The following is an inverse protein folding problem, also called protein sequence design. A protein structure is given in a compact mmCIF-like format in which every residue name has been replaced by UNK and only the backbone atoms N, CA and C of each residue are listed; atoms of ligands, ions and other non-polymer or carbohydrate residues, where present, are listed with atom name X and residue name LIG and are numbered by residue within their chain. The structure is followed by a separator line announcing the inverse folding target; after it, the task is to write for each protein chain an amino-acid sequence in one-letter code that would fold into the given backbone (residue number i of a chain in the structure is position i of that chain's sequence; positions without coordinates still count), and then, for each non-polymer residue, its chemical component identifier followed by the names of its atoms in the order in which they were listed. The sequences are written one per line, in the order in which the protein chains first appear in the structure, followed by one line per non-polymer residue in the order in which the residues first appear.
data_IF_208171074234
#
_entry.id   IF_208171074234
#
_cell.length_a   1.000
_cell.length_b   1.000
_cell.length_c   1.000
_cell.angle_alpha   90.00
_cell.angle_beta   90.00
_cell.angle_gamma   90.00
#
_symmetry.space_group_name_H-M   'P 1'
#
loop_
_entity.id
_entity.type
_entity.pdbx_description
1 polymer ?
#
# COMPACT_ATOMS: atom_id res chain seq x y z
N UNK A 1 -9.84 -11.99 -24.03
CA UNK A 1 -9.80 -12.71 -22.97
C UNK A 1 -8.99 -11.87 -21.81
N UNK A 2 -9.10 -10.89 -21.27
CA UNK A 2 -7.85 -10.20 -20.47
C UNK A 2 -7.41 -11.19 -18.98
N UNK A 3 -6.30 -11.16 -18.64
CA UNK A 3 -5.79 -12.20 -17.26
C UNK A 3 -6.53 -10.63 -16.26
N UNK A 4 -6.99 -11.97 -15.64
CA UNK A 4 -7.33 -11.13 -14.04
C UNK A 4 -6.10 -10.94 -13.41
N UNK A 5 -5.63 -9.67 -12.51
CA UNK A 5 -4.49 -9.51 -12.22
C UNK A 5 -4.69 -10.65 -10.66
N UNK A 6 -3.48 -11.50 -10.92
CA UNK A 6 -3.34 -12.21 -9.83
C UNK A 6 -2.71 -11.20 -9.09
N UNK A 7 -3.61 -11.08 -8.03
CA UNK A 7 -2.89 -10.57 -6.78
C UNK A 7 -1.63 -11.96 -6.01
N UNK A 8 -1.40 -11.73 -6.23
CA UNK A 8 -0.03 -12.49 -5.49
C UNK A 8 0.42 -12.35 -4.11
N UNK A 9 -0.38 -13.66 -3.44
CA UNK A 9 -0.09 -13.99 -2.14
C UNK A 9 1.83 -14.19 -2.31
N UNK A 10 2.25 -12.99 -1.89
CA UNK A 10 3.16 -12.66 -1.46
C UNK A 10 4.12 -14.46 -0.57
N UNK A 11 4.57 -15.33 -1.12
CA UNK A 11 5.36 -16.57 -0.07
C UNK A 11 5.84 -15.80 0.95
N UNK A 12 5.42 -16.34 2.17
CA UNK A 12 6.19 -16.22 3.47
C UNK A 12 7.78 -15.94 3.02
N UNK A 13 8.63 -15.88 2.12
CA UNK A 13 9.59 -15.59 2.09
C UNK A 13 9.96 -14.58 1.30
N UNK A 14 8.94 -14.28 0.41
CA UNK A 14 9.16 -12.80 -0.01
C UNK A 14 8.85 -11.84 1.16
N UNK A 15 7.81 -12.11 1.71
CA UNK A 15 7.51 -11.04 2.89
C UNK A 15 9.17 -10.80 3.44
N UNK A 16 9.33 -12.04 4.46
CA UNK A 16 10.61 -12.25 4.96
C UNK A 16 12.00 -11.24 4.65
N UNK A 17 12.25 -11.51 3.49
CA UNK A 17 13.26 -10.91 2.46
C UNK A 17 12.67 -9.02 2.69
N UNK A 18 11.82 -8.87 2.06
CA UNK A 18 10.93 -7.38 2.26
C UNK A 18 11.23 -6.66 3.49
N UNK A 19 11.00 -7.28 4.25
CA UNK A 19 11.04 -6.89 5.95
C UNK A 19 12.15 -6.45 6.37
N UNK A 20 13.13 -7.68 6.11
CA UNK A 20 14.99 -7.81 6.29
C UNK A 20 15.55 -5.94 5.17
N UNK A 21 15.13 -6.02 3.79
CA UNK A 21 15.50 -5.04 2.97
C UNK A 21 15.13 -3.94 3.34
N UNK A 22 13.67 -3.48 4.10
CA UNK A 22 13.58 -2.04 4.90
C UNK A 22 14.02 -1.93 6.44
N UNK A 23 14.13 -2.84 6.94
CA UNK A 23 15.19 -2.75 8.15
C UNK A 23 16.65 -2.37 7.73
N UNK A 24 17.14 -2.88 6.76
CA UNK A 24 18.51 -2.51 5.99
C UNK A 24 18.58 -1.29 5.83
N UNK A 25 17.51 -0.19 5.40
CA UNK A 25 17.33 1.08 5.13
C UNK A 25 17.33 1.62 6.29
N UNK A 26 17.42 1.15 7.85
CA UNK A 26 16.85 1.81 8.74
C UNK A 26 18.08 1.31 9.85
N UNK A 27 19.16 1.26 9.38
CA UNK A 27 20.68 0.63 10.00
C UNK A 27 19.99 -0.82 11.17
N UNK A 28 18.75 -1.31 10.84
CA UNK A 28 18.35 -2.29 11.41
C UNK A 28 17.56 -1.89 12.71
N UNK A 29 17.09 -0.64 12.77
CA UNK A 29 15.91 0.07 13.86
C UNK A 29 14.41 -0.47 13.10
N UNK A 30 14.01 -1.60 13.99
CA UNK A 30 11.93 -1.66 13.30
C UNK A 30 11.75 -0.73 13.86
N UNK A 31 12.04 0.27 14.49
CA UNK A 31 10.88 1.52 15.03
C UNK A 31 11.06 2.60 13.70
N UNK A 32 11.83 2.73 13.47
CA UNK A 32 12.13 4.05 12.62
C UNK A 32 11.97 3.52 11.51
N UNK A 33 12.00 2.44 10.78
CA UNK A 33 11.38 1.24 9.42
C UNK A 33 9.89 1.66 10.14
N UNK A 34 9.04 0.78 10.88
CA UNK A 34 7.70 0.89 11.25
C UNK A 34 7.21 2.25 11.48
N UNK A 35 7.87 2.95 11.63
CA UNK A 35 7.33 4.92 11.85
C UNK A 35 7.32 5.29 10.17
N UNK A 36 8.68 5.18 9.61
CA UNK A 36 8.57 5.44 7.86
C UNK A 36 6.88 4.81 7.38
N UNK A 37 6.59 3.59 7.41
CA UNK A 37 5.78 2.60 6.48
C UNK A 37 4.72 3.45 7.51
N UNK A 38 4.55 3.82 8.56
CA UNK A 38 3.13 4.23 8.90
C UNK A 38 2.96 6.07 8.29
N UNK A 39 3.85 6.80 8.04
CA UNK A 39 3.75 8.25 7.82
C UNK A 39 3.84 7.81 5.54
N UNK A 40 4.23 7.02 5.11
CA UNK A 40 4.23 6.49 3.65
C UNK A 40 2.48 5.90 3.61
N UNK A 41 2.00 5.32 4.64
CA UNK A 41 0.50 4.67 4.37
C UNK A 41 -0.25 6.29 4.84
N UNK A 42 -0.03 6.63 5.79
CA UNK A 42 -0.49 7.90 5.78
C UNK A 42 -0.65 9.26 4.59
N UNK A 43 0.44 9.48 3.75
CA UNK A 43 0.59 9.56 2.87
C UNK A 43 -0.02 9.19 1.49
N UNK A 44 -0.20 8.05 1.35
CA UNK A 44 -0.79 7.11 0.11
C UNK A 44 -2.20 7.64 0.51
N UNK A 45 -2.89 7.28 1.76
CA UNK A 45 -4.08 7.74 2.19
C UNK A 45 -4.66 9.17 1.86
N UNK A 46 -3.94 9.85 2.25
CA UNK A 46 -4.21 11.49 1.77
C UNK A 46 -4.11 11.55 0.38
N UNK A 47 -3.35 11.08 -0.32
CA UNK A 47 -3.24 11.03 -1.86
C UNK A 47 -4.51 10.80 -2.87
N UNK A 48 -4.77 9.12 -1.94
CA UNK A 48 -5.91 8.56 -2.62
C UNK A 48 -7.50 9.84 -2.06
N UNK A 49 -7.32 10.22 -1.23
CA UNK A 49 -8.51 11.04 -0.54
C UNK A 49 -9.12 12.59 -1.05
N UNK A 50 -7.72 12.88 -1.73
CA UNK A 50 -7.41 13.84 -2.99
C UNK A 50 -7.69 13.24 -4.14
N UNK A 51 -7.82 12.41 -4.69
CA UNK A 51 -7.60 11.92 -5.91
C UNK A 51 -9.31 11.57 -6.37
N UNK A 52 -9.70 10.92 -4.66
CA UNK A 52 -11.27 10.95 -4.62
C UNK A 52 -12.15 12.27 -4.89
N UNK A 53 -11.34 12.97 -4.17
CA UNK A 53 -12.24 14.53 -4.25
C UNK A 53 -12.30 14.68 -5.66
N UNK A 54 -11.14 15.03 -6.32
CA UNK A 54 -11.15 15.65 -7.85
C UNK A 54 -11.56 14.58 -9.29
N UNK A 55 -11.84 13.05 -8.94
CA UNK A 55 -12.40 12.08 -9.25
C UNK A 55 -13.93 12.54 -9.81
N UNK A 56 -14.64 12.72 -10.71
CA UNK A 56 -15.75 12.61 -10.66
C UNK A 56 -16.34 10.81 -10.47
N UNK A 57 -17.58 11.25 -9.90
CA UNK A 57 -18.34 10.05 -9.62
C UNK A 57 -18.23 8.93 -10.61
N UNK A 58 -18.48 9.91 -12.31
CA UNK A 58 -18.91 8.43 -13.38
C UNK A 58 -17.27 8.67 -13.70
N UNK A 59 -16.14 9.17 -13.17
CA UNK A 59 -14.76 8.69 -13.92
C UNK A 59 -14.37 7.41 -13.23
N UNK A 60 -14.74 6.97 -11.80
CA UNK A 60 -14.72 5.86 -11.37
C UNK A 60 -15.55 4.73 -11.18
N UNK A 61 -16.53 4.95 -11.99
CA UNK A 61 -17.44 3.61 -12.60
C UNK A 61 -18.59 3.60 -11.26
N UNK A 62 -18.30 4.07 -10.31
CA UNK A 62 -19.37 3.49 -9.18
C UNK A 62 -18.35 2.56 -8.43
N UNK A 63 -17.13 2.95 -8.46
CA UNK A 63 -15.88 2.11 -7.57
C UNK A 63 -15.67 3.14 -6.39
N UNK A 64 -15.59 2.82 -5.39
CA UNK A 64 -14.87 3.39 -4.31
C UNK A 64 -13.52 2.57 -3.56
N UNK A 65 -12.74 3.52 -3.39
CA UNK A 65 -11.76 2.71 -2.49
C UNK A 65 -11.75 2.18 -0.70
N UNK A 66 -11.39 1.48 -0.79
CA UNK A 66 -11.72 0.31 0.69
C UNK A 66 -10.20 0.96 1.15
N UNK A 67 -10.32 1.54 2.70
CA UNK A 67 -9.14 1.95 3.17
C UNK A 67 -8.76 1.01 4.32
N UNK A 68 -9.37 -0.06 4.16
CA UNK A 68 -9.14 -1.42 5.36
C UNK A 68 -9.00 -2.57 4.94
N UNK A 69 -7.87 -3.15 5.54
CA UNK A 69 -7.98 -4.55 4.32
C UNK A 69 -8.73 -5.60 5.54
N UNK A 70 -9.22 -6.44 4.86
CA UNK A 70 -10.41 -7.46 5.49
C UNK A 70 -9.25 -8.75 5.48
#
# INVERSE_FOLDING_TARGET
MLPAATHDHATKHDLDYEVEAALAWHDADPKATIATLLADIRHLRLQLSLAETLMSRGMARGWSPKYERD
#
